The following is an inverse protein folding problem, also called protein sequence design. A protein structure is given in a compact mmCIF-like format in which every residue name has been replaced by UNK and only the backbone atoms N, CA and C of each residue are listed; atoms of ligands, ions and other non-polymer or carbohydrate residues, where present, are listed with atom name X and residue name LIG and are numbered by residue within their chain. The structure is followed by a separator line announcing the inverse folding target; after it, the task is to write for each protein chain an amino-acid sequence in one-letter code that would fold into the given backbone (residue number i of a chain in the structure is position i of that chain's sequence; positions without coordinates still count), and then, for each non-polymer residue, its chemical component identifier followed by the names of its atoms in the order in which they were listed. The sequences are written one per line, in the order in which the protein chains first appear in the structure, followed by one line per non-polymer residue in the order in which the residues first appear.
data_IF_588205792275
#
_entry.id   IF_588205792275
#
_cell.length_a   1.000
_cell.length_b   1.000
_cell.length_c   1.000
_cell.angle_alpha   90.00
_cell.angle_beta   90.00
_cell.angle_gamma   90.00
#
_symmetry.space_group_name_H-M   'P 1'
#
loop_
_entity.id
_entity.type
_entity.pdbx_description
1 polymer ?
#
# COMPACT_ATOMS: atom_id res chain seq x y z
N UNK A 1 14.30 -6.26 3.41
CA UNK A 1 14.59 -5.62 4.58
C UNK A 1 14.56 -5.75 5.61
N UNK A 2 14.70 -5.97 6.31
CA UNK A 2 14.57 -6.10 8.15
C UNK A 2 13.97 -4.77 8.24
N UNK A 3 12.52 -5.01 9.38
CA UNK A 3 11.77 -4.11 9.59
C UNK A 3 12.61 -3.01 10.59
N UNK A 4 13.69 -3.51 11.10
CA UNK A 4 14.96 -2.48 12.06
C UNK A 4 15.55 -1.87 11.26
N UNK A 5 16.14 -2.22 9.92
CA UNK A 5 17.28 -1.74 9.46
C UNK A 5 16.60 -0.76 8.70
N UNK A 6 15.12 -0.59 7.95
CA UNK A 6 14.23 0.84 7.66
C UNK A 6 14.14 1.72 8.74
N UNK A 7 14.19 1.31 9.79
CA UNK A 7 13.75 2.21 10.57
C UNK A 7 14.90 3.06 11.19
N UNK A 8 16.29 2.22 11.45
CA UNK A 8 17.66 2.99 11.14
C UNK A 8 17.70 3.78 10.11
N UNK A 9 17.31 3.28 8.77
CA UNK A 9 17.69 4.70 7.42
C UNK A 9 16.84 5.79 7.47
N UNK A 10 15.81 5.91 8.24
CA UNK A 10 14.68 6.92 8.54
C UNK A 10 14.98 7.78 9.37
N UNK A 11 15.37 6.94 10.81
CA UNK A 11 16.53 7.63 11.67
C UNK A 11 17.46 8.45 11.23
N UNK A 12 18.09 8.12 10.90
CA UNK A 12 19.64 8.61 9.42
C UNK A 12 18.76 9.94 8.72
N UNK A 13 18.25 9.33 7.90
CA UNK A 13 17.47 10.59 7.12
C UNK A 13 17.46 11.65 7.45
N UNK A 14 16.48 11.49 8.63
CA UNK A 14 15.31 12.37 9.56
C UNK A 14 17.09 13.39 10.54
N UNK A 15 18.09 12.65 11.04
CA UNK A 15 18.88 13.38 11.90
C UNK A 15 20.31 14.15 10.66
N UNK A 16 19.88 13.25 9.27
CA UNK A 16 20.36 14.08 7.91
C UNK A 16 19.93 15.84 7.83
N UNK A 17 18.65 15.46 7.78
CA UNK A 17 17.49 16.59 7.29
C UNK A 17 18.24 18.24 7.77
N UNK A 18 18.09 17.20 9.92
CA UNK A 18 17.88 18.45 10.65
C UNK A 18 19.72 18.93 10.84
N UNK A 19 20.41 18.50 10.36
CA UNK A 19 21.68 18.58 10.14
C UNK A 19 21.92 19.22 8.96
N UNK A 20 21.64 19.65 7.78
CA UNK A 20 21.37 19.79 6.63
C UNK A 20 20.81 21.35 6.53
N UNK A 21 19.54 21.18 7.51
CA UNK A 21 18.76 22.65 7.80
C UNK A 21 20.02 23.20 8.99
N UNK A 22 20.53 22.79 9.67
CA UNK A 22 21.50 23.59 11.03
C UNK A 22 22.47 24.08 9.92
N UNK A 23 23.14 23.24 9.62
CA UNK A 23 24.21 24.00 7.78
C UNK A 23 23.83 25.29 7.42
N UNK A 24 22.32 25.15 6.73
CA UNK A 24 22.02 25.89 5.93
C UNK A 24 21.64 27.15 7.22
N UNK A 25 21.32 27.31 8.50
CA UNK A 25 20.69 27.87 9.35
C UNK A 25 22.41 28.98 9.58
N UNK A 26 23.34 28.42 10.07
CA UNK A 26 24.59 28.35 9.92
C UNK A 26 25.25 28.96 8.87
N UNK A 27 24.96 29.02 7.64
CA UNK A 27 25.83 29.51 6.55
C UNK A 27 25.16 30.75 6.22
N UNK A 28 23.75 30.96 6.89
CA UNK A 28 22.78 32.35 6.42
C UNK A 28 22.96 33.58 7.89
N UNK A 29 23.08 32.64 8.71
CA UNK A 29 23.57 33.80 10.30
C UNK A 29 25.10 34.41 9.47
N UNK A 30 26.06 33.07 9.17
CA UNK A 30 27.48 33.65 8.81
C UNK A 30 26.96 35.25 7.97
N UNK A 31 26.29 34.39 6.57
CA UNK A 31 26.17 35.97 5.55
C UNK A 31 25.51 36.95 6.00
N UNK A 32 24.79 36.74 7.13
CA UNK A 32 24.48 37.85 7.93
C UNK A 32 25.54 39.01 8.45
N UNK A 33 26.00 38.15 8.84
CA UNK A 33 27.26 38.45 9.53
C UNK A 33 28.29 39.57 9.11
N UNK A 34 28.49 38.98 7.66
CA UNK A 34 29.42 39.32 6.80
C UNK A 34 28.76 40.73 6.08
N UNK A 35 27.38 40.75 5.96
CA UNK A 35 26.86 41.60 5.48
C UNK A 35 26.81 43.30 6.59
N UNK A 36 26.44 42.82 7.84
CA UNK A 36 26.46 43.52 9.49
C UNK A 36 28.18 44.13 9.21
N UNK A 37 29.04 43.21 9.49
CA UNK A 37 30.21 43.98 9.49
C UNK A 37 31.23 44.63 8.28
N UNK A 38 30.52 44.64 6.72
CA UNK A 38 31.04 45.49 5.58
C UNK A 38 32.30 44.50 5.23
N UNK A 39 32.39 42.92 5.33
CA UNK A 39 33.39 42.89 5.44
C UNK A 39 33.45 41.81 4.25
N UNK A 40 34.33 41.79 2.97
CA UNK A 40 34.27 41.00 1.76
C UNK A 40 33.96 39.66 2.47
N UNK A 41 33.29 39.12 1.30
CA UNK A 41 32.95 37.46 1.30
C UNK A 41 34.26 36.95 0.76
N UNK A 42 34.69 36.31 1.49
CA UNK A 42 36.14 36.02 1.07
C UNK A 42 35.90 34.17 0.68
N UNK A 43 35.51 33.58 1.76
CA UNK A 43 34.99 31.70 2.25
C UNK A 43 33.92 31.74 2.98
N UNK A 44 33.44 30.68 3.02
CA UNK A 44 32.46 29.86 4.37
C UNK A 44 33.45 29.49 5.10
N UNK A 45 33.20 29.43 6.61
CA UNK A 45 34.17 28.51 7.81
C UNK A 45 34.17 26.83 6.83
N UNK A 46 35.33 26.41 6.69
CA UNK A 46 35.38 25.08 5.84
C UNK A 46 34.78 23.99 6.87
N UNK A 47 34.57 24.16 8.28
CA UNK A 47 33.66 23.45 9.00
C UNK A 47 32.04 23.36 8.15
N UNK A 48 31.82 24.26 7.96
CA UNK A 48 30.24 24.37 7.67
C UNK A 48 30.11 23.71 6.47
N UNK A 49 31.19 23.83 5.61
CA UNK A 49 31.38 23.35 4.13
C UNK A 49 31.53 21.59 4.29
N UNK A 50 32.68 21.12 5.67
CA UNK A 50 32.61 19.54 6.05
C UNK A 50 31.23 19.23 6.53
N UNK A 51 30.47 19.86 7.17
CA UNK A 51 29.47 19.58 7.72
C UNK A 51 28.28 19.24 6.98
N UNK A 52 28.46 20.13 5.71
CA UNK A 52 27.14 20.34 5.10
C UNK A 52 27.28 18.76 3.82
N UNK A 53 28.95 18.45 3.62
CA UNK A 53 28.96 17.74 2.77
C UNK A 53 28.97 16.39 2.95
N UNK A 54 29.14 16.08 4.72
CA UNK A 54 28.66 14.92 5.25
C UNK A 54 27.29 14.28 5.95
N UNK A 55 26.21 15.72 5.85
CA UNK A 55 25.19 15.56 6.36
C UNK A 55 24.38 15.13 4.86
N UNK A 56 24.88 15.83 3.32
CA UNK A 56 24.51 15.51 2.22
C UNK A 56 24.59 14.11 1.92
N UNK A 57 25.47 13.27 1.83
CA UNK A 57 26.05 12.05 1.61
C UNK A 57 25.41 11.09 2.71
N UNK A 58 25.14 11.25 3.74
CA UNK A 58 24.35 10.71 4.80
C UNK A 58 22.69 10.46 4.37
N UNK A 59 22.48 12.13 4.21
CA UNK A 59 20.85 11.88 4.14
C UNK A 59 20.43 11.46 2.00
N UNK A 60 21.34 11.58 1.81
CA UNK A 60 21.67 11.33 0.30
C UNK A 60 20.77 9.42 0.20
N UNK A 61 22.11 8.42 1.18
CA UNK A 61 22.49 7.61 1.48
C UNK A 61 21.26 6.58 1.71
N UNK A 62 20.61 7.82 3.15
CA UNK A 62 19.46 6.97 3.59
C UNK A 62 18.46 7.04 3.03
N UNK A 63 18.27 8.41 1.66
CA UNK A 63 17.18 8.53 1.20
C UNK A 63 16.93 7.33 0.30
N UNK A 64 17.98 7.02 -0.93
CA UNK A 64 17.93 5.85 -1.49
C UNK A 64 17.66 4.49 -0.84
N UNK A 65 17.99 4.20 0.17
CA UNK A 65 17.80 2.81 1.16
C UNK A 65 16.10 3.47 1.19
N UNK A 66 15.67 4.47 1.53
CA UNK A 66 14.25 4.32 2.01
C UNK A 66 13.15 3.96 1.09
N UNK A 67 13.87 4.14 -0.37
CA UNK A 67 13.60 4.33 -1.73
C UNK A 67 12.89 2.73 -2.22
N UNK A 68 13.19 2.11 -1.56
CA UNK A 68 12.71 0.71 -1.33
C UNK A 68 13.25 0.05 -2.90
N UNK A 69 13.41 -1.54 -3.46
CA UNK A 69 13.54 -2.32 -4.25
C UNK A 69 12.70 -1.74 -5.15
N UNK A 70 13.42 -2.01 -6.95
CA UNK A 70 13.13 -1.70 -7.79
C UNK A 70 11.91 -3.24 -7.88
N UNK A 71 11.30 -3.00 -8.71
CA UNK A 71 10.53 -4.08 -9.22
C UNK A 71 10.12 -3.93 -10.30
N UNK A 72 10.42 -5.36 -10.56
CA UNK A 72 10.58 -6.08 -12.30
C UNK A 72 9.92 -5.28 -13.07
N UNK A 73 10.06 -5.05 -14.21
CA UNK A 73 8.85 -4.03 -15.01
C UNK A 73 8.03 -5.73 -15.89
N UNK A 74 8.64 -6.71 -15.99
CA UNK A 74 8.10 -7.69 -16.73
C UNK A 74 7.17 -8.65 -15.44
N UNK A 75 5.85 -8.23 -15.74
CA UNK A 75 4.52 -8.89 -15.22
C UNK A 75 4.34 -10.02 -15.54
N UNK A 76 5.38 -11.16 -16.33
CA UNK A 76 5.06 -12.76 -16.44
C UNK A 76 5.87 -13.18 -15.47
N UNK A 77 7.12 -13.05 -14.84
CA UNK A 77 7.30 -13.02 -13.99
C UNK A 77 6.69 -12.86 -12.18
N UNK A 78 6.27 -11.99 -11.78
CA UNK A 78 5.06 -11.26 -11.11
C UNK A 78 3.80 -12.39 -11.26
N UNK A 79 4.00 -12.97 -12.57
CA UNK A 79 2.40 -14.00 -12.69
C UNK A 79 2.71 -15.36 -12.61
N UNK A 80 3.72 -15.61 -12.44
CA UNK A 80 4.23 -17.26 -12.42
C UNK A 80 3.90 -18.15 -11.32
N UNK A 81 4.01 -16.74 -10.50
CA UNK A 81 3.96 -17.48 -8.56
C UNK A 81 2.22 -17.27 -8.64
N UNK A 82 1.49 -16.73 -9.52
CA UNK A 82 0.16 -16.99 -9.05
C UNK A 82 -0.54 -18.64 -9.48
N UNK A 83 -1.18 -18.92 -8.37
CA UNK A 83 -2.15 -20.29 -9.15
C UNK A 83 -3.23 -20.19 -9.38
N UNK A 84 -3.59 -21.10 -10.42
CA UNK A 84 -4.79 -21.26 -11.49
C UNK A 84 -6.15 -21.10 -10.84
N UNK A 85 -6.09 -21.74 -8.96
CA UNK A 85 -7.40 -21.45 -7.90
C UNK A 85 -7.39 -19.94 -8.23
N UNK A 86 -6.43 -19.05 -7.96
CA UNK A 86 -6.54 -17.15 -7.89
C UNK A 86 -7.25 -17.11 -9.25
N UNK A 87 -7.01 -17.27 -10.08
CA UNK A 87 -6.68 -17.01 -11.78
C UNK A 87 -8.20 -17.10 -12.32
N UNK A 88 -8.49 -18.57 -11.53
CA UNK A 88 -9.78 -19.18 -12.26
C UNK A 88 -10.85 -18.62 -11.35
N UNK A 89 -10.76 -17.84 -9.98
CA UNK A 89 -11.75 -17.85 -9.59
C UNK A 89 -12.24 -16.14 -10.13
N UNK A 90 -13.25 -15.89 -10.45
CA UNK A 90 -14.23 -14.42 -10.87
C UNK A 90 -15.20 -14.40 -10.27
N UNK A 91 -14.89 -12.83 -9.71
CA UNK A 91 -15.82 -12.69 -8.22
C UNK A 91 -17.13 -12.20 -9.19
N UNK A 92 -17.18 -12.13 -10.27
CA UNK A 92 -18.37 -11.84 -11.20
C UNK A 92 -19.66 -12.59 -11.61
N UNK A 93 -19.40 -13.72 -11.46
CA UNK A 93 -19.80 -15.19 -11.35
C UNK A 93 -19.55 -16.07 -10.07
N UNK A 94 -19.60 -15.67 -9.15
CA UNK A 94 -19.83 -16.47 -7.91
C UNK A 94 -21.14 -16.81 -7.83
N UNK A 95 -21.95 -18.21 -7.55
CA UNK A 95 -23.06 -18.51 -7.07
C UNK A 95 -22.77 -18.85 -5.78
N UNK A 96 -24.23 -18.28 -5.10
CA UNK A 96 -23.56 -18.87 -3.44
C UNK A 96 -24.37 -20.18 -2.69
N UNK A 97 -24.66 -21.05 -4.36
CA UNK A 97 -25.54 -22.00 -4.35
C UNK A 97 -24.65 -23.36 -4.32
N UNK A 98 -23.72 -23.61 -2.88
CA UNK A 98 -22.80 -24.78 -3.18
C UNK A 98 -22.81 -25.28 -1.70
N UNK A 99 -22.46 -26.67 -1.45
CA UNK A 99 -22.18 -27.43 -0.47
C UNK A 99 -21.80 -26.49 0.87
N UNK A 100 -21.30 -25.15 0.68
CA UNK A 100 -20.89 -24.50 2.09
C UNK A 100 -22.11 -24.11 2.98
N UNK A 101 -23.56 -23.74 1.73
CA UNK A 101 -24.42 -23.35 2.36
C UNK A 101 -24.89 -23.94 2.93
N UNK A 102 -24.86 -25.49 3.61
CA UNK A 102 -25.64 -26.04 4.66
C UNK A 102 -24.43 -26.11 5.74
N UNK A 103 -23.53 -26.46 5.42
CA UNK A 103 -22.19 -26.67 6.42
C UNK A 103 -22.51 -25.30 6.91
N UNK A 104 -22.53 -23.87 6.77
CA UNK A 104 -22.61 -23.22 7.78
C UNK A 104 -24.20 -22.82 8.59
N UNK A 105 -23.81 -22.76 10.07
CA UNK A 105 -24.73 -22.52 11.01
C UNK A 105 -25.39 -21.33 10.95
N UNK A 106 -25.00 -20.32 10.40
CA UNK A 106 -25.64 -19.13 10.34
C UNK A 106 -26.84 -19.39 9.14
N UNK A 107 -27.03 -20.33 8.50
CA UNK A 107 -28.11 -20.50 7.03
C UNK A 107 -29.05 -21.43 7.77
N UNK A 108 -28.58 -22.30 8.82
CA UNK A 108 -30.19 -23.09 8.95
C UNK A 108 -31.15 -22.47 9.66
N UNK A 109 -30.50 -21.48 10.29
CA UNK A 109 -31.63 -20.22 10.77
C UNK A 109 -32.66 -19.44 9.66
N UNK A 110 -32.24 -19.45 8.70
CA UNK A 110 -33.14 -18.30 7.27
C UNK A 110 -33.67 -19.59 6.62
N UNK A 111 -33.48 -20.87 6.51
CA UNK A 111 -34.67 -21.48 6.04
C UNK A 111 -35.73 -22.23 6.85
N UNK A 112 -35.40 -22.16 8.05
CA UNK A 112 -37.08 -22.32 9.47
C UNK A 112 -37.96 -21.18 8.71
N UNK A 113 -37.09 -20.08 8.84
CA UNK A 113 -38.10 -18.71 9.04
C UNK A 113 -38.99 -18.36 7.80
N UNK A 114 -38.36 -19.42 6.36
CA UNK A 114 -38.57 -18.71 5.31
C UNK A 114 -39.64 -20.16 4.98
N UNK A 115 -39.55 -21.53 5.55
CA UNK A 115 -40.64 -22.80 5.39
C UNK A 115 -41.56 -22.63 6.45
N UNK A 116 -41.75 -21.60 7.78
CA UNK A 116 -42.80 -21.39 8.55
C UNK A 116 -43.47 -21.22 7.82
N UNK A 117 -43.66 -20.05 6.91
CA UNK A 117 -44.35 -19.39 6.23
C UNK A 117 -44.53 -19.65 4.31
N UNK A 118 -44.42 -20.54 3.87
CA UNK A 118 -45.27 -21.07 2.94
C UNK A 118 -45.44 -22.12 3.16
N UNK A 119 -46.29 -22.83 2.52
CA UNK A 119 -46.71 -24.26 2.26
C UNK A 119 -45.95 -24.24 1.44
N UNK A 120 -45.26 -26.32 1.37
CA UNK A 120 -44.49 -26.38 0.00
C UNK A 120 -45.41 -27.24 -0.71
N UNK A 121 -45.58 -26.51 -2.04
CA UNK A 121 -46.47 -27.21 -3.19
C UNK A 121 -45.85 -28.76 -2.84
N UNK A 122 -46.61 -29.72 -2.65
CA UNK A 122 -46.61 -31.29 -2.81
C UNK A 122 -45.94 -31.48 -4.02
N UNK A 123 -44.73 -32.18 -4.71
CA UNK A 123 -44.78 -33.07 -5.67
C UNK A 123 -46.15 -33.14 -6.91
N UNK A 124 -46.22 -32.29 -7.50
CA UNK A 124 -47.07 -32.52 -8.76
C UNK A 124 -46.51 -32.33 -9.99
N UNK A 125 -46.69 -33.72 -10.19
CA UNK A 125 -46.34 -34.55 -11.65
C UNK A 125 -46.96 -33.22 -12.98
N UNK A 126 -45.91 -33.11 -13.37
CA UNK A 126 -45.97 -32.26 -14.75
C UNK A 126 -46.58 -32.56 -15.80
N UNK A 127 -47.78 -31.75 -15.79
CA UNK A 127 -48.88 -31.80 -16.97
C UNK A 127 -49.13 -30.24 -17.14
N UNK A 128 -49.32 -30.34 -18.60
CA UNK A 128 -49.84 -29.36 -19.50
C UNK A 128 -49.51 -27.35 -19.58
N UNK A 129 -48.59 -27.48 -20.36
CA UNK A 129 -48.41 -25.96 -20.95
C UNK A 129 -49.01 -24.98 -20.26
N UNK A 130 -48.45 -23.66 -19.69
CA UNK A 130 -48.58 -22.24 -20.17
C UNK A 130 -47.26 -21.52 -20.67
N UNK A 131 -47.04 -21.12 -21.62
CA UNK A 131 -46.11 -20.64 -22.24
C UNK A 131 -46.06 -18.69 -21.49
N UNK A 132 -45.26 -18.62 -20.57
CA UNK A 132 -45.26 -17.33 -19.62
C UNK A 132 -43.92 -17.02 -20.20
N UNK A 133 -44.14 -15.80 -21.79
CA UNK A 133 -43.41 -15.53 -22.07
C UNK A 133 -42.91 -13.99 -20.78
N UNK A 134 -41.63 -13.90 -20.77
CA UNK A 134 -40.97 -12.47 -19.73
C UNK A 134 -40.90 -11.65 -21.05
N UNK A 135 -41.74 -10.64 -21.90
CA UNK A 135 -41.18 -9.55 -21.98
C UNK A 135 -40.11 -8.65 -21.29
N UNK A 136 -39.11 -7.79 -22.34
CA UNK A 136 -38.41 -7.25 -21.97
C UNK A 136 -38.71 -6.00 -23.15
#
# INVERSE_FOLDING_TARGET
MNPTSLSIFRGVCLVGLISLLHCAYSAAQHRFYLRLTEQPFTQLPLDIIVQTIVSLIAFLYSATCIAGEFQPVRSDLQNRTKSWDTVGNCPSFYTFDHRARTLSPSYSDSCQQYFDSSPCPSSSTVQDGELFRCDY
#
